data_IF_541920835411
#
_entry.id   IF_541920835411
#
_cell.length_a   1.000
_cell.length_b   1.000
_cell.length_c   1.000
_cell.angle_alpha   90.00
_cell.angle_beta   90.00
_cell.angle_gamma   90.00
#
_symmetry.space_group_name_H-M   'P 1'
#
loop_
_entity.id
_entity.type
_entity.pdbx_description
1 polymer ?
#
# COMPACT_ATOMS: atom_id res chain seq x y z
N UNK A 1 6.82 17.38 -29.90
CA UNK A 1 7.44 18.65 -29.08
C UNK A 1 8.10 18.14 -27.91
N UNK A 2 9.44 18.20 -27.73
CA UNK A 2 9.83 18.45 -26.61
C UNK A 2 9.69 19.55 -25.47
N UNK A 3 9.04 19.10 -24.86
CA UNK A 3 8.91 20.32 -23.57
C UNK A 3 10.10 20.77 -23.43
N UNK A 4 10.95 22.17 -22.97
CA UNK A 4 12.21 22.52 -22.68
C UNK A 4 12.25 22.43 -21.50
N UNK A 5 11.27 21.81 -20.52
CA UNK A 5 11.79 21.59 -18.80
C UNK A 5 11.74 20.18 -18.23
N UNK A 6 11.73 19.33 -19.45
CA UNK A 6 11.30 18.03 -18.92
C UNK A 6 12.95 17.41 -18.90
N UNK A 7 13.23 16.50 -17.83
CA UNK A 7 14.82 15.77 -17.59
C UNK A 7 14.08 14.27 -17.74
N UNK A 8 15.25 13.68 -18.51
CA UNK A 8 15.02 12.27 -18.38
C UNK A 8 15.71 11.65 -17.29
N UNK A 9 16.68 12.62 -16.44
CA UNK A 9 17.80 12.11 -15.62
C UNK A 9 17.47 13.56 -14.69
N UNK A 10 18.14 13.17 -13.35
CA UNK A 10 18.14 13.82 -12.16
C UNK A 10 19.35 15.22 -12.81
N UNK A 11 18.37 16.30 -12.99
CA UNK A 11 18.69 17.47 -13.34
C UNK A 11 19.77 18.37 -12.31
N UNK A 12 21.53 18.55 -13.19
CA UNK A 12 22.06 18.99 -12.49
C UNK A 12 21.66 20.57 -11.82
N UNK A 13 20.75 21.24 -11.97
CA UNK A 13 20.29 22.21 -10.83
C UNK A 13 18.88 22.01 -10.85
N UNK A 14 18.12 20.91 -9.81
CA UNK A 14 16.99 20.44 -9.34
C UNK A 14 16.22 22.04 -9.49
N UNK A 15 16.77 23.55 -8.59
CA UNK A 15 15.91 24.63 -8.58
C UNK A 15 15.39 25.19 -10.14
N UNK A 16 16.45 25.20 -10.64
CA UNK A 16 16.60 26.23 -11.85
C UNK A 16 15.80 25.20 -12.55
N UNK A 17 15.59 23.57 -12.37
CA UNK A 17 14.49 23.13 -13.85
C UNK A 17 13.17 23.71 -12.79
N UNK A 18 12.87 23.15 -11.69
CA UNK A 18 11.74 23.61 -10.86
C UNK A 18 11.27 25.25 -11.69
N UNK A 19 11.88 25.90 -11.51
CA UNK A 19 11.41 27.55 -11.92
C UNK A 19 10.65 27.40 -13.12
N UNK A 20 11.65 26.47 -13.98
CA UNK A 20 11.44 26.75 -15.52
C UNK A 20 9.95 25.92 -15.79
N UNK A 21 10.05 24.63 -15.28
CA UNK A 21 8.98 24.13 -15.34
C UNK A 21 7.26 24.63 -14.38
N UNK A 22 7.29 24.95 -13.49
CA UNK A 22 6.44 25.81 -12.80
C UNK A 22 6.22 27.20 -14.22
N UNK A 23 6.92 27.73 -14.31
CA UNK A 23 6.77 28.63 -15.33
C UNK A 23 6.00 28.38 -16.71
N UNK A 24 6.43 27.14 -17.31
CA UNK A 24 6.37 26.81 -18.50
C UNK A 24 4.72 26.04 -18.26
N UNK A 25 4.27 25.66 -17.29
CA UNK A 25 3.40 24.86 -17.32
C UNK A 25 2.03 26.07 -16.56
N UNK A 26 2.38 27.10 -15.70
CA UNK A 26 1.49 28.04 -15.19
C UNK A 26 0.66 28.67 -16.75
N UNK A 27 1.73 29.13 -17.92
CA UNK A 27 1.50 29.24 -19.10
C UNK A 27 0.71 28.39 -19.76
N UNK A 28 1.13 27.25 -19.97
CA UNK A 28 0.39 26.00 -20.56
C UNK A 28 -1.36 26.05 -20.14
N UNK A 29 -1.25 26.02 -18.70
CA UNK A 29 -2.93 26.02 -17.98
C UNK A 29 -3.78 27.46 -18.40
N UNK A 30 -3.16 28.36 -18.19
CA UNK A 30 -3.53 29.90 -17.84
C UNK A 30 -4.29 29.95 -16.75
N UNK A 31 -5.25 29.86 -16.17
CA UNK A 31 -5.62 30.06 -14.68
C UNK A 31 -5.36 29.04 -13.55
N UNK A 32 -4.50 28.80 -13.15
CA UNK A 32 -4.35 27.75 -12.42
C UNK A 32 -5.00 27.43 -11.57
N UNK A 33 -5.25 28.93 -10.78
CA UNK A 33 -6.40 28.78 -9.57
C UNK A 33 -7.24 28.69 -9.98
N UNK A 34 -8.05 28.75 -10.85
CA UNK A 34 -9.54 28.24 -10.98
C UNK A 34 -9.80 26.82 -11.62
N UNK A 35 -8.31 26.80 -12.25
CA UNK A 35 -8.35 24.79 -12.12
C UNK A 35 -8.38 24.22 -10.58
N UNK A 36 -7.82 24.85 -10.06
CA UNK A 36 -7.40 24.16 -8.61
C UNK A 36 -8.57 24.17 -7.82
N UNK A 37 -9.37 24.95 -7.77
CA UNK A 37 -10.60 25.54 -6.89
C UNK A 37 -11.55 24.52 -7.22
N UNK A 38 -11.79 24.40 -8.88
CA UNK A 38 -13.22 23.20 -9.90
C UNK A 38 -12.36 21.77 -9.16
N UNK A 39 -11.09 21.50 -9.09
CA UNK A 39 -10.59 20.20 -8.47
C UNK A 39 -10.82 20.26 -7.08
N UNK A 40 -10.44 21.07 -6.39
CA UNK A 40 -10.69 21.35 -4.83
C UNK A 40 -12.33 21.11 -4.45
N UNK A 41 -13.17 21.48 -5.31
CA UNK A 41 -14.46 21.22 -4.97
C UNK A 41 -15.01 19.38 -4.78
N UNK A 42 -14.25 18.99 -5.96
CA UNK A 42 -14.51 17.45 -6.70
C UNK A 42 -14.35 17.15 -5.52
N UNK A 43 -12.84 17.05 -4.99
CA UNK A 43 -12.00 16.48 -3.69
C UNK A 43 -12.73 16.92 -2.35
N UNK A 44 -13.27 17.81 -2.11
CA UNK A 44 -14.20 17.71 -1.25
C UNK A 44 -15.34 17.21 -0.81
N UNK A 45 -16.29 17.40 -2.23
CA UNK A 45 -17.49 16.21 -1.96
C UNK A 45 -17.02 15.27 -1.94
N UNK A 46 -15.80 14.11 -2.01
CA UNK A 46 -15.63 13.14 -1.84
C UNK A 46 -15.12 12.78 -0.49
N UNK A 47 -14.36 14.08 0.42
CA UNK A 47 -14.19 14.05 1.86
C UNK A 47 -15.50 13.91 2.97
N UNK A 48 -16.66 14.61 1.89
CA UNK A 48 -17.73 14.75 2.61
C UNK A 48 -18.38 13.24 2.77
N UNK A 49 -18.53 12.67 1.83
CA UNK A 49 -19.06 11.12 1.66
C UNK A 49 -18.24 10.28 2.25
N UNK A 50 -16.98 10.78 2.31
CA UNK A 50 -16.21 9.93 3.65
C UNK A 50 -16.78 9.83 4.77
N UNK A 51 -16.50 11.06 5.16
CA UNK A 51 -17.27 11.62 6.61
C UNK A 51 -18.52 10.90 6.56
N UNK A 52 -19.44 10.76 6.06
CA UNK A 52 -20.51 10.65 6.17
C UNK A 52 -20.66 8.90 6.16
N UNK A 53 -19.88 8.02 5.35
CA UNK A 53 -19.40 6.99 5.74
C UNK A 53 -19.23 6.45 6.48
N UNK A 54 -18.15 7.54 7.75
CA UNK A 54 -17.27 7.35 8.69
C UNK A 54 -18.67 7.37 10.24
N UNK A 55 -19.31 8.42 9.91
CA UNK A 55 -20.65 9.09 10.74
C UNK A 55 -21.32 7.64 11.19
N UNK A 56 -21.91 7.07 9.60
CA UNK A 56 -22.74 5.98 9.92
C UNK A 56 -21.95 4.38 10.26
N UNK A 57 -20.68 4.32 11.06
CA UNK A 57 -19.81 3.84 11.01
C UNK A 57 -19.56 2.58 9.90
N UNK A 58 -20.07 2.38 8.76
CA UNK A 58 -19.71 2.05 7.58
C UNK A 58 -17.99 2.15 7.56
N UNK A 59 -17.76 0.76 6.81
CA UNK A 59 -16.37 1.08 6.24
C UNK A 59 -15.80 1.71 5.03
N UNK A 60 -15.11 2.78 4.80
CA UNK A 60 -14.94 3.52 4.28
C UNK A 60 -14.25 2.84 2.86
N UNK A 61 -13.21 1.36 2.65
CA UNK A 61 -12.74 0.70 2.25
C UNK A 61 -13.49 -0.46 1.41
N UNK A 62 -13.67 -0.53 0.53
CA UNK A 62 -14.52 -1.38 -0.52
C UNK A 62 -13.30 -3.02 0.06
N UNK A 63 -14.55 -3.75 0.75
CA UNK A 63 -14.37 -5.26 1.34
C UNK A 63 -15.10 -6.09 0.11
N UNK A 64 -13.58 -7.09 -0.23
CA UNK A 64 -14.44 -8.09 -1.34
C UNK A 64 -13.63 -9.30 -0.29
N UNK A 65 -14.66 -10.69 -0.28
CA UNK A 65 -14.56 -11.65 -0.16
C UNK A 65 -13.31 -12.58 -0.78
N UNK A 66 -12.18 -12.92 -0.40
CA UNK A 66 -11.36 -13.95 -1.45
C UNK A 66 -12.10 -15.12 -2.41
N UNK A 67 -12.92 -15.40 -1.70
CA UNK A 67 -13.95 -16.47 -2.22
C UNK A 67 -14.87 -15.94 -3.69
N UNK A 68 -15.41 -14.99 -3.41
CA UNK A 68 -16.22 -14.22 -4.53
C UNK A 68 -14.91 -13.93 -5.63
N UNK A 69 -13.68 -13.09 -5.06
CA UNK A 69 -12.53 -13.31 -6.44
C UNK A 69 -12.23 -14.31 -7.03
N UNK A 70 -11.92 -15.90 -6.02
CA UNK A 70 -11.59 -16.72 -6.47
C UNK A 70 -12.39 -17.53 -7.82
N UNK A 71 -13.24 -16.96 -7.28
CA UNK A 71 -15.27 -17.23 -8.38
C UNK A 71 -14.86 -16.38 -9.47
N UNK A 72 -14.64 -15.81 -9.62
CA UNK A 72 -14.89 -14.56 -10.86
C UNK A 72 -16.01 -13.64 -10.66
N UNK A 73 -16.47 -13.72 -9.19
CA UNK A 73 -18.09 -13.33 -9.07
C UNK A 73 -18.07 -11.88 -8.43
N UNK A 74 -16.89 -10.90 -8.75
CA UNK A 74 -17.04 -9.43 -8.23
C UNK A 74 -17.63 -8.73 -9.42
N UNK A 75 -18.57 -7.86 -8.38
CA UNK A 75 -19.22 -7.00 -9.09
C UNK A 75 -19.41 -6.08 -9.49
N UNK A 76 -19.81 -5.42 -10.99
CA UNK A 76 -18.88 -4.28 -11.13
C UNK A 76 -19.24 -2.80 -9.89
N UNK A 77 -20.11 -3.09 -9.42
CA UNK A 77 -20.37 -1.95 -8.34
C UNK A 77 -19.42 -1.81 -7.87
N UNK A 78 -18.88 -3.29 -7.38
CA UNK A 78 -17.25 -3.18 -6.06
C UNK A 78 -16.40 -2.85 -7.12
N UNK A 79 -16.12 -3.06 -8.27
CA UNK A 79 -15.25 -2.72 -9.41
C UNK A 79 -15.29 -1.01 -9.26
N UNK A 80 -16.39 -0.37 -9.20
CA UNK A 80 -16.27 0.31 -9.91
C UNK A 80 -16.39 1.42 -8.22
N UNK A 81 -16.38 0.83 -7.24
CA UNK A 81 -16.27 1.53 -5.63
C UNK A 81 -14.47 1.32 -5.33
N UNK A 82 -13.64 0.74 -5.92
CA UNK A 82 -12.75 0.49 -5.77
C UNK A 82 -11.73 1.38 -6.64
N UNK A 83 -12.51 1.41 -7.95
CA UNK A 83 -11.94 2.71 -8.85
C UNK A 83 -12.17 4.18 -7.79
N UNK A 84 -13.08 4.13 -7.67
CA UNK A 84 -13.74 5.15 -6.36
C UNK A 84 -12.80 5.54 -5.31
N UNK A 85 -12.73 4.49 -5.04
CA UNK A 85 -11.65 4.74 -3.17
C UNK A 85 -10.33 4.81 -3.70
N UNK A 86 -9.59 3.65 -4.63
CA UNK A 86 -7.98 3.72 -4.70
C UNK A 86 -7.71 2.72 -4.34
N UNK A 87 -8.45 2.06 -2.90
CA UNK A 87 -8.24 1.09 -2.50
C UNK A 87 -9.04 -0.22 -2.09
N UNK A 88 -8.68 -1.40 -1.51
CA UNK A 88 -9.62 -2.43 -1.55
C UNK A 88 -8.80 -3.33 -0.68
N UNK A 89 -9.77 -3.98 0.27
CA UNK A 89 -9.57 -5.21 1.41
C UNK A 89 -10.23 -6.82 0.86
N UNK A 90 -8.77 -7.22 0.49
CA UNK A 90 -9.03 -8.43 0.04
C UNK A 90 -9.20 -9.62 1.68
N UNK A 91 -11.00 -10.14 1.97
CA UNK A 91 -10.44 -10.88 3.24
C UNK A 91 -10.64 -12.47 2.96
N UNK A 92 -9.57 -12.87 3.45
CA UNK A 92 -9.73 -14.39 3.50
C UNK A 92 -8.46 -14.54 2.19
N UNK A 93 -7.89 -14.06 2.29
CA UNK A 93 -6.69 -13.71 1.03
C UNK A 93 -6.28 -15.13 1.01
N UNK A 94 -5.54 -15.56 1.88
CA UNK A 94 -4.78 -16.54 2.71
C UNK A 94 -5.37 -17.12 3.72
N UNK A 95 -5.79 -18.28 4.25
CA UNK A 95 -6.76 -18.93 5.46
C UNK A 95 -5.09 -18.40 6.68
N UNK A 96 -5.95 -18.26 7.69
CA UNK A 96 -5.36 -17.72 8.47
C UNK A 96 -4.30 -18.64 9.32
N UNK A 97 -4.26 -20.01 9.40
CA UNK A 97 -3.61 -20.62 9.90
C UNK A 97 -2.54 -20.76 8.71
N UNK A 98 -2.06 -20.73 7.77
CA UNK A 98 -1.16 -20.62 6.71
C UNK A 98 -0.62 -19.31 7.36
N UNK A 99 -1.26 -18.02 7.17
CA UNK A 99 -0.79 -16.34 7.70
C UNK A 99 -0.19 -16.62 9.22
N UNK A 100 -0.24 -17.67 9.93
CA UNK A 100 0.64 -17.86 10.94
C UNK A 100 1.60 -18.52 11.01
N UNK A 101 1.19 -19.68 10.05
CA UNK A 101 2.44 -20.70 9.93
C UNK A 101 3.54 -19.77 9.40
N UNK A 102 3.29 -18.58 8.51
CA UNK A 102 4.53 -18.46 7.46
C UNK A 102 4.82 -17.36 8.89
N UNK A 103 4.33 -16.52 9.44
CA UNK A 103 4.93 -15.77 10.24
C UNK A 103 5.66 -16.45 11.50
N UNK A 104 5.30 -17.40 11.87
CA UNK A 104 6.12 -18.39 12.88
C UNK A 104 7.65 -18.82 11.68
N UNK A 105 7.10 -19.18 10.46
CA UNK A 105 8.71 -19.83 9.82
C UNK A 105 9.26 -18.46 9.66
N UNK A 106 8.98 -17.16 9.27
CA UNK A 106 10.21 -16.33 9.36
C UNK A 106 10.63 -15.47 10.88
N UNK A 107 10.45 -15.83 11.42
CA UNK A 107 11.03 -15.95 13.34
C UNK A 107 11.71 -16.65 13.26
N UNK A 108 11.42 -17.94 12.76
CA UNK A 108 12.57 -19.14 13.27
C UNK A 108 14.00 -18.96 12.06
N UNK A 109 13.18 -18.63 10.31
CA UNK A 109 14.49 -18.14 9.68
C UNK A 109 15.12 -16.66 10.28
N UNK A 110 14.74 -16.18 11.32
CA UNK A 110 15.56 -15.06 11.37
C UNK A 110 16.45 -15.44 12.59
N UNK A 111 16.05 -16.13 13.43
CA UNK A 111 16.48 -16.61 14.54
C UNK A 111 17.67 -17.70 14.53
N UNK A 112 17.49 -18.54 13.11
CA UNK A 112 18.86 -19.62 12.82
C UNK A 112 19.76 -19.02 12.08
N UNK A 113 19.36 -17.83 11.52
CA UNK A 113 20.69 -17.13 10.99
C UNK A 113 21.08 -15.85 12.07
N UNK A 114 20.71 -15.72 12.96
CA UNK A 114 21.44 -14.43 13.77
C UNK A 114 20.97 -13.51 13.92
N UNK A 115 20.01 -13.27 13.26
CA UNK A 115 19.48 -11.46 12.68
C UNK A 115 19.74 -10.77 13.68
N UNK A 116 19.64 -10.43 14.75
CA UNK A 116 19.64 -9.86 16.01
C UNK A 116 20.89 -9.35 15.65
N UNK A 117 22.05 -10.58 15.91
CA UNK A 117 23.36 -10.26 16.56
C UNK A 117 24.11 -9.52 15.08
N UNK A 118 23.72 -9.83 14.04
CA UNK A 118 24.32 -9.73 12.37
C UNK A 118 24.07 -7.97 12.18
N UNK A 119 22.57 -7.82 12.72
CA UNK A 119 22.39 -6.40 11.98
C UNK A 119 22.60 -5.02 12.59
N UNK A 120 23.53 -4.57 12.13
CA UNK A 120 24.27 -3.71 12.19
C UNK A 120 23.32 -2.19 11.98
N UNK A 121 22.00 -1.85 11.81
CA UNK A 121 21.50 -0.63 12.01
C UNK A 121 20.70 -0.92 10.46
N UNK A 122 19.79 0.90 10.07
CA UNK A 122 19.80 0.80 8.69
C UNK A 122 20.38 0.59 7.85
N UNK A 123 20.52 -0.05 6.64
CA UNK A 123 21.42 -0.03 5.68
C UNK A 123 20.97 1.64 4.57
N UNK A 124 19.95 1.87 5.02
CA UNK A 124 19.56 2.82 4.22
C UNK A 124 18.97 4.42 5.35
N UNK A 125 18.69 5.32 4.84
CA UNK A 125 18.78 6.64 5.84
C UNK A 125 17.24 7.17 5.14
N UNK A 126 16.87 6.37 4.55
CA UNK A 126 15.02 6.38 4.41
C UNK A 126 14.04 7.43 4.89
N UNK A 127 14.17 6.30 6.62
CA UNK A 127 13.39 6.60 7.83
C UNK A 127 14.08 7.23 8.93
N UNK A 128 15.53 8.26 8.52
CA UNK A 128 16.70 7.96 9.52
C UNK A 128 16.15 8.71 10.76
N UNK A 129 15.04 8.60 11.78
CA UNK A 129 14.40 9.04 13.08
C UNK A 129 14.40 8.27 13.76
N UNK A 130 14.46 6.41 13.42
CA UNK A 130 13.96 5.44 14.43
C UNK A 130 15.69 4.71 14.61
N UNK A 131 15.90 4.99 15.67
CA UNK A 131 16.47 4.07 16.76
C UNK A 131 16.15 3.23 17.60
N UNK A 132 16.02 1.88 16.92
CA UNK A 132 15.65 0.69 17.48
C UNK A 132 16.88 -0.37 17.42
N UNK A 133 16.85 -0.94 18.57
CA UNK A 133 17.98 -2.56 18.49
C UNK A 133 17.59 -3.30 17.62
N UNK A 134 16.02 -3.16 17.32
CA UNK A 134 15.37 -4.35 16.47
C UNK A 134 14.43 -3.26 15.43
N UNK A 135 14.57 -3.81 14.56
CA UNK A 135 14.06 -2.87 13.30
C UNK A 135 12.65 -2.85 13.35
N UNK A 136 11.78 -1.77 13.06
CA UNK A 136 10.30 -2.64 12.71
C UNK A 136 10.34 -2.76 11.30
N UNK A 137 11.28 -2.35 10.42
CA UNK A 137 11.34 -2.77 8.92
C UNK A 137 12.53 -3.86 8.70
N UNK A 138 12.47 -5.20 8.50
CA UNK A 138 13.51 -6.46 8.34
C UNK A 138 13.51 -6.09 6.78
N UNK A 139 15.11 -5.99 6.71
CA UNK A 139 15.76 -6.13 5.32
C UNK A 139 15.90 -7.46 4.67
N UNK A 140 14.97 -8.41 4.90
CA UNK A 140 14.78 -9.45 4.46
C UNK A 140 13.91 -9.79 3.63
N UNK A 141 14.66 -10.83 2.28
CA UNK A 141 13.72 -10.56 0.81
C UNK A 141 13.03 -11.84 0.51
N UNK A 142 13.78 -13.17 1.17
CA UNK A 142 13.84 -14.24 0.25
C UNK A 142 13.86 -15.48 1.28
N UNK A 143 13.08 -14.98 2.35
CA UNK A 143 12.52 -16.59 2.87
C UNK A 143 11.43 -17.11 2.13
N UNK A 144 11.27 -18.25 2.63
CA UNK A 144 10.12 -19.38 2.28
C UNK A 144 8.77 -18.89 2.13
N UNK A 145 8.38 -18.20 3.23
CA UNK A 145 7.21 -17.27 3.62
C UNK A 145 7.22 -16.40 2.30
N UNK A 146 7.99 -15.43 2.55
CA UNK A 146 7.82 -14.56 1.33
C UNK A 146 7.80 -14.84 -0.30
N UNK A 147 8.52 -15.82 -0.65
CA UNK A 147 8.62 -16.50 -1.95
C UNK A 147 7.22 -17.42 -2.24
N UNK A 148 6.82 -18.23 -1.26
CA UNK A 148 5.38 -18.87 -1.62
C UNK A 148 4.16 -17.94 -1.72
N UNK A 149 4.64 -17.17 -0.60
CA UNK A 149 3.04 -16.15 -0.82
C UNK A 149 3.06 -15.61 -1.95
N UNK A 150 4.32 -14.61 -2.43
CA UNK A 150 4.68 -13.98 -3.53
C UNK A 150 4.11 -15.04 -4.51
N UNK A 151 4.43 -16.24 -4.84
CA UNK A 151 4.10 -16.99 -6.14
C UNK A 151 2.87 -18.15 -6.20
N UNK A 152 2.33 -17.89 -5.10
CA UNK A 152 0.77 -18.54 -4.48
C UNK A 152 -0.16 -17.72 -5.34
N UNK A 153 -1.21 -19.45 -5.91
CA UNK A 153 -2.58 -18.54 -6.99
C UNK A 153 -3.28 -17.76 -6.65
N UNK A 154 -3.19 -17.99 -5.57
CA UNK A 154 -4.56 -16.74 -4.78
C UNK A 154 -3.35 -15.95 -4.72
N UNK A 155 -2.48 -14.98 -4.94
CA UNK A 155 -1.94 -13.64 -4.94
C UNK A 155 -1.43 -13.51 -6.39
N UNK A 156 -1.45 -14.62 -7.30
CA UNK A 156 -1.74 -14.64 -9.19
C UNK A 156 -3.29 -14.16 -9.44
N UNK A 157 -4.43 -14.45 -8.95
CA UNK A 157 -5.87 -14.00 -8.68
C UNK A 157 -6.12 -12.44 -8.60
N UNK A 158 -5.46 -12.53 -6.95
CA UNK A 158 -5.93 -10.98 -7.00
C UNK A 158 -5.03 -10.07 -7.51
N UNK A 159 -3.95 -10.28 -7.98
CA UNK A 159 -3.21 -9.29 -9.00
C UNK A 159 -3.53 -8.98 -10.30
N UNK A 160 -4.45 -10.25 -11.41
CA UNK A 160 -4.98 -10.12 -12.02
C UNK A 160 -6.07 -9.71 -11.87
N UNK A 161 -7.04 -9.59 -11.09
CA UNK A 161 -7.85 -9.33 -10.47
C UNK A 161 -8.14 -7.32 -10.37
N UNK A 162 -6.80 -7.20 -10.11
CA UNK A 162 -6.26 -5.40 -9.48
C UNK A 162 -5.72 -4.91 -10.83
N UNK A 163 -4.71 -5.77 -11.43
CA UNK A 163 -4.38 -5.09 -12.80
C UNK A 163 -5.73 -4.74 -13.69
N UNK A 164 -6.81 -5.78 -13.99
CA UNK A 164 -8.04 -5.25 -14.98
C UNK A 164 -8.63 -4.36 -14.79
N UNK A 165 -8.24 -3.40 -13.41
CA UNK A 165 -9.45 -2.74 -12.61
C UNK A 165 -8.60 -1.21 -13.91
N UNK A 166 -7.65 -1.35 -14.23
CA UNK A 166 -7.09 -0.28 -15.53
C UNK A 166 -7.22 -0.33 -16.75
N UNK A 167 -6.95 0.53 -17.64
CA UNK A 167 -7.31 0.77 -19.00
C UNK A 167 -5.98 -0.01 -19.60
N UNK A 168 -5.89 -0.87 -19.96
CA UNK A 168 -4.87 -1.41 -20.18
C UNK A 168 -4.41 -1.99 -21.66
N UNK A 169 -5.52 -1.03 -22.54
CA UNK A 169 -5.38 -0.64 -23.73
C UNK A 169 -6.04 0.55 -24.37
N UNK A 170 -4.82 1.62 -24.76
CA UNK A 170 -5.08 2.24 -25.71
C UNK A 170 -4.35 2.69 -26.86
N UNK A 171 -5.02 3.28 -27.77
CA UNK A 171 -4.22 3.96 -28.95
C UNK A 171 -3.37 2.45 -29.77
N UNK A 172 -4.44 1.42 -29.57
CA UNK A 172 -3.73 0.41 -30.09
C UNK A 172 -2.57 -0.48 -29.99
N UNK A 173 -2.49 -0.20 -28.83
CA UNK A 173 -1.19 -0.10 -28.11
C UNK A 173 -1.65 -1.21 -26.47
N UNK A 174 -1.19 -1.86 -26.37
CA UNK A 174 -1.75 -2.89 -24.92
C UNK A 174 -0.27 -2.33 -24.24
N UNK A 175 -0.45 -1.85 -22.97
CA UNK A 175 0.53 -1.12 -22.32
C UNK A 175 1.48 -2.39 -20.96
N UNK A 176 0.62 -3.32 -20.79
CA UNK A 176 0.89 -3.93 -20.14
C UNK A 176 0.02 -5.44 -20.22
N UNK A 177 0.67 -6.80 -19.68
CA UNK A 177 -0.19 -7.63 -19.42
C UNK A 177 -0.59 -7.61 -18.25
N UNK A 178 -2.25 -7.69 -17.84
CA UNK A 178 -2.76 -7.23 -16.32
C UNK A 178 -2.43 -8.91 -15.68
N UNK A 179 -2.34 -10.21 -16.80
CA UNK A 179 -2.62 -11.39 -16.08
C UNK A 179 -1.39 -12.03 -15.15
N UNK A 180 -0.01 -11.52 -15.58
CA UNK A 180 1.29 -11.98 -15.31
C UNK A 180 1.85 -10.26 -14.66
N UNK A 181 2.45 -10.91 -12.98
CA UNK A 181 3.15 -9.65 -12.49
C UNK A 181 4.11 -10.56 -12.01
N UNK A 182 4.96 -9.49 -12.43
CA UNK A 182 6.73 -9.65 -11.58
C UNK A 182 6.75 -9.76 -10.45
N UNK A 183 7.57 -10.99 -9.64
CA UNK A 183 7.98 -10.99 -7.94
C UNK A 183 9.12 -9.34 -8.16
N UNK A 184 8.52 -8.67 -7.48
CA UNK A 184 9.21 -7.73 -6.88
C UNK A 184 9.42 -7.79 -5.31
N UNK A 185 10.84 -8.42 -4.78
CA UNK A 185 11.09 -9.06 -3.43
C UNK A 185 11.24 -7.86 -2.89
N UNK A 186 9.96 -7.21 -1.80
CA UNK A 186 9.94 -6.37 -0.69
C UNK A 186 10.64 -6.89 0.69
N UNK A 187 10.84 -5.97 1.48
CA UNK A 187 10.94 -6.18 3.13
C UNK A 187 9.48 -6.94 3.73
N UNK A 188 10.07 -6.82 5.07
CA UNK A 188 8.65 -7.59 5.90
C UNK A 188 8.51 -6.31 7.24
N UNK A 189 6.91 -5.50 7.36
CA UNK A 189 7.58 -4.98 8.98
C UNK A 189 7.27 -6.10 9.94
N UNK A 190 7.14 -5.79 10.94
CA UNK A 190 6.75 -6.73 12.58
C UNK A 190 7.02 -5.09 13.24
N UNK A 191 5.71 -5.32 14.28
CA UNK A 191 5.52 -4.48 15.46
C UNK A 191 4.86 -5.56 16.29
N UNK A 192 6.21 -6.15 17.35
CA UNK A 192 5.53 -6.26 18.91
C UNK A 192 4.18 -6.08 19.57
N UNK A 193 3.85 -6.62 20.66
CA UNK A 193 2.86 -6.03 21.51
C UNK A 193 3.76 -5.22 22.18
N UNK A 194 3.34 -3.59 22.61
CA UNK A 194 4.05 -2.74 23.27
C UNK A 194 4.70 -2.02 22.47
N UNK A 195 4.85 -2.07 21.18
CA UNK A 195 5.71 -1.31 20.33
C UNK A 195 5.10 0.24 20.08
N UNK A 196 6.53 1.25 20.84
CA UNK A 196 5.60 3.05 20.13
C UNK A 196 6.04 2.74 18.86
N UNK A 197 5.55 3.73 17.93
CA UNK A 197 5.87 4.00 17.01
C UNK A 197 5.30 5.94 16.72
N UNK A 198 6.28 6.49 16.35
CA UNK A 198 5.75 7.61 15.86
C UNK A 198 5.40 7.73 14.49
N UNK A 199 4.79 6.55 13.80
CA UNK A 199 3.94 6.22 12.71
C UNK A 199 4.49 5.72 11.09
N UNK A 200 3.37 5.99 10.33
CA UNK A 200 3.42 6.78 9.08
C UNK A 200 2.59 7.44 8.46
N UNK A 201 2.37 8.76 7.74
CA UNK A 201 1.10 9.06 7.45
C UNK A 201 0.78 10.49 7.31
N UNK A 202 -0.37 10.72 6.32
CA UNK A 202 -0.11 10.82 5.00
C UNK A 202 0.79 12.64 5.21
N UNK A 203 2.04 12.23 5.17
CA UNK A 203 2.94 11.26 5.37
C UNK A 203 3.35 10.96 6.49
N UNK A 204 3.52 11.38 7.52
CA UNK A 204 3.48 10.89 9.26
C UNK A 204 2.21 11.92 9.96
N UNK A 205 0.93 11.24 10.25
CA UNK A 205 -0.08 11.82 11.26
C UNK A 205 -1.50 11.98 10.04
N UNK A 206 -2.80 10.95 9.60
CA UNK A 206 -3.67 11.43 10.34
C UNK A 206 -4.07 10.89 11.87
N UNK A 207 -4.34 11.96 12.26
CA UNK A 207 -4.27 11.56 13.84
C UNK A 207 -5.33 11.08 14.21
N UNK A 208 -5.08 9.47 15.01
CA UNK A 208 -5.86 8.78 15.97
C UNK A 208 -7.49 9.16 15.46
N UNK A 209 -8.22 8.25 14.54
CA UNK A 209 -9.25 8.05 14.81
C UNK A 209 -10.14 6.86 13.90
N UNK A 210 -10.10 5.53 15.09
CA UNK A 210 -11.24 4.51 14.97
C UNK A 210 -10.85 3.74 13.32
N UNK A 211 -9.83 3.29 13.34
CA UNK A 211 -9.97 1.70 12.82
C UNK A 211 -9.07 0.67 12.71
N UNK A 212 -9.04 0.21 14.50
CA UNK A 212 -7.80 -0.78 14.49
C UNK A 212 -8.94 -2.07 14.35
N UNK A 213 -8.49 -2.26 12.97
CA UNK A 213 -9.13 -3.88 12.73
C UNK A 213 -7.74 -4.82 12.08
N UNK A 214 -6.83 -4.87 13.13
CA UNK A 214 -5.77 -5.95 13.26
C UNK A 214 -6.70 -6.78 14.56
N UNK A 215 -6.58 -7.76 13.72
CA UNK A 215 -6.85 -8.99 14.56
C UNK A 215 -6.41 -9.15 16.02
N UNK A 216 -6.98 -8.91 16.82
CA UNK A 216 -6.86 -9.10 18.35
C UNK A 216 -7.86 -10.56 18.97
N UNK A 217 -7.39 -11.30 18.77
CA UNK A 217 -8.06 -12.52 19.63
C UNK A 217 -6.85 -13.16 20.14
N UNK A 218 -6.10 -12.59 20.73
CA UNK A 218 -5.18 -13.92 22.72
C UNK A 218 -5.69 -12.83 22.83
N UNK A 219 -6.86 -13.04 24.34
CA UNK A 219 -6.76 -12.55 25.44
C UNK A 219 -8.21 -13.01 25.90
N UNK A 220 -8.55 -14.03 26.12
CA UNK A 220 -9.31 -14.86 27.01
C UNK A 220 -9.86 -15.95 27.42
N UNK A 221 -8.34 -16.74 27.85
CA UNK A 221 -8.12 -17.87 28.38
C UNK A 221 -6.65 -17.42 29.94
N UNK A 222 -7.90 -17.06 31.07
CA UNK A 222 -6.78 -17.25 32.49
C UNK A 222 -7.85 -16.47 33.17
N UNK A 223 -8.81 -17.38 33.85
CA UNK A 223 -9.37 -17.13 35.27
C UNK A 223 -10.14 -18.48 35.79
N UNK A 224 -9.87 -18.93 36.92
CA UNK A 224 -11.09 -20.00 37.70
C UNK A 224 -10.58 -21.36 37.24
N UNK A 225 -10.15 -22.65 37.37
CA UNK A 225 -10.01 -22.49 39.11
C UNK A 225 -8.27 -23.20 39.19
#
# INVERSE_FOLDING_TARGET
MTTPFTHETLPADPKAAIRQMKQALRAQIGDVQAVFDRLSATIAARVAEINDLKAQGQPVWPIIPFSELAMGNISDATRAEVKRRGCAVIKGHFPREQALAWDQSMLDYLDKNHFDEVYKGPGDNFFGTLSASRPEIYPVYWSQAQMQARQSEEMALAQSFLNRLWQVEHDGKRWFNPDISIIYPDRIRRRPPGTTSKGTGGAYRLRCAGALAAASLSAGIRQRV
#
